data_IF_953059746100
#
_entry.id   IF_953059746100
#
_cell.length_a   1.000
_cell.length_b   1.000
_cell.length_c   1.000
_cell.angle_alpha   90.00
_cell.angle_beta   90.00
_cell.angle_gamma   90.00
#
_symmetry.space_group_name_H-M   'P 1'
#
loop_
_entity.id
_entity.type
_entity.pdbx_description
1 polymer ?
#
# COMPACT_ATOMS: atom_id res chain seq x y z
N UNK A 1 -2.94 24.57 0.09
CA UNK A 1 -2.76 23.49 0.36
C UNK A 1 -3.85 22.32 0.57
N UNK A 2 -3.11 21.53 1.35
CA UNK A 2 -3.61 20.05 1.27
C UNK A 2 -4.71 20.00 2.14
N UNK A 3 -5.36 18.23 1.36
CA UNK A 3 -6.44 18.12 1.63
C UNK A 3 -6.16 17.73 3.08
N UNK A 4 -4.91 17.10 3.46
CA UNK A 4 -4.67 16.34 4.56
C UNK A 4 -5.21 16.74 5.90
N UNK A 5 -5.88 17.92 5.91
CA UNK A 5 -6.19 18.18 7.27
C UNK A 5 -7.79 18.14 7.02
N UNK A 6 -8.34 17.36 6.16
CA UNK A 6 -9.83 17.54 5.79
C UNK A 6 -9.90 16.18 6.77
N UNK A 7 -11.10 16.36 7.97
CA UNK A 7 -11.48 15.65 8.80
C UNK A 7 -12.25 14.17 8.00
N UNK A 8 -12.24 13.26 8.47
CA UNK A 8 -13.23 12.31 8.19
C UNK A 8 -14.42 12.30 9.40
N UNK A 9 -15.68 11.47 8.81
CA UNK A 9 -17.09 11.62 9.73
C UNK A 9 -16.34 11.08 11.16
N UNK A 10 -16.79 11.38 12.21
CA UNK A 10 -16.61 11.20 13.38
C UNK A 10 -15.13 11.56 14.00
N UNK A 11 -14.64 12.93 13.67
CA UNK A 11 -13.46 13.69 13.96
C UNK A 11 -12.07 12.78 13.62
N UNK A 12 -12.36 11.98 12.97
CA UNK A 12 -10.74 10.74 12.66
C UNK A 12 -9.94 11.53 11.62
N UNK A 13 -8.88 11.51 11.43
CA UNK A 13 -8.32 11.76 10.67
C UNK A 13 -7.70 10.84 9.58
N UNK A 14 -6.71 10.98 8.23
CA UNK A 14 -6.03 10.31 7.25
C UNK A 14 -4.96 10.45 7.59
N UNK A 15 -4.99 9.17 7.04
CA UNK A 15 -3.08 8.41 6.89
C UNK A 15 -2.60 8.16 5.25
N UNK A 16 -1.81 8.49 5.39
CA UNK A 16 -1.12 7.60 3.89
C UNK A 16 0.67 7.56 4.18
N UNK A 17 0.22 6.90 2.89
CA UNK A 17 1.75 5.75 3.09
C UNK A 17 2.13 5.80 1.61
N UNK A 18 3.55 5.50 1.45
CA UNK A 18 3.66 5.18 -0.41
C UNK A 18 4.47 4.18 -0.18
N UNK A 19 4.69 3.05 -1.23
CA UNK A 19 5.62 1.87 -1.30
C UNK A 19 6.05 1.73 -3.12
N UNK A 20 7.38 1.43 -3.29
CA UNK A 20 7.39 1.45 -3.97
C UNK A 20 8.16 0.10 -4.57
N UNK A 21 7.53 -0.15 -6.06
CA UNK A 21 7.18 -1.84 -5.99
C UNK A 21 7.94 -1.95 -7.63
N UNK A 22 9.23 -2.68 -8.03
CA UNK A 22 9.30 -3.52 -9.33
C UNK A 22 8.13 -4.22 -10.11
N UNK A 23 8.55 -3.66 -11.48
CA UNK A 23 7.55 -3.57 -12.13
C UNK A 23 7.09 -5.45 -12.41
N UNK A 24 7.99 -6.20 -11.76
CA UNK A 24 7.67 -8.00 -11.64
C UNK A 24 6.66 -8.55 -10.98
N UNK A 25 6.08 -7.33 -10.10
CA UNK A 25 5.27 -7.57 -8.78
C UNK A 25 3.75 -7.33 -9.52
N UNK A 26 2.64 -8.04 -9.90
CA UNK A 26 1.52 -7.13 -10.62
C UNK A 26 1.26 -6.62 -9.44
N UNK A 27 0.31 -5.21 -10.66
CA UNK A 27 -0.17 -4.38 -9.58
C UNK A 27 -1.43 -4.60 -8.56
N UNK A 28 -2.10 -6.16 -9.32
CA UNK A 28 -3.35 -6.32 -8.61
C UNK A 28 -2.93 -7.00 -7.22
N UNK A 29 -1.90 -7.73 -7.07
CA UNK A 29 -1.09 -8.33 -5.95
C UNK A 29 -1.32 -7.21 -4.93
N UNK A 30 -0.37 -5.95 -5.46
CA UNK A 30 0.48 -5.04 -4.27
C UNK A 30 -0.57 -4.20 -3.93
N UNK A 31 -1.47 -4.02 -4.61
CA UNK A 31 -2.98 -3.18 -3.77
C UNK A 31 -3.28 -4.53 -2.65
N UNK A 32 -3.79 -5.85 -3.25
CA UNK A 32 -4.44 -6.88 -2.59
C UNK A 32 -3.73 -6.55 -0.95
N UNK A 33 -2.43 -6.86 -1.33
CA UNK A 33 -1.42 -7.17 0.13
C UNK A 33 -1.81 -5.10 0.70
N UNK A 34 -1.92 -4.67 0.28
CA UNK A 34 -1.42 -2.80 1.43
C UNK A 34 -2.78 -2.84 1.36
N UNK A 35 -4.34 -3.51 1.26
CA UNK A 35 -5.62 -3.51 1.74
C UNK A 35 -5.64 -4.62 3.07
N UNK A 36 -4.75 -5.56 2.33
CA UNK A 36 -4.63 -6.59 3.50
C UNK A 36 -4.39 -6.03 4.44
N UNK A 37 -2.85 -5.26 4.59
CA UNK A 37 -2.00 -4.81 6.10
C UNK A 37 -2.81 -3.54 6.34
N UNK A 38 -3.93 -3.14 5.54
CA UNK A 38 -4.15 -2.31 6.20
C UNK A 38 -5.58 -2.40 7.15
N UNK A 39 -6.46 -3.94 6.70
CA UNK A 39 -7.32 -4.58 7.35
C UNK A 39 -7.09 -5.08 8.90
N UNK A 40 -5.67 -5.56 8.70
CA UNK A 40 -4.78 -6.06 9.82
C UNK A 40 -4.41 -4.71 11.27
N UNK A 41 -4.50 -3.63 10.61
CA UNK A 41 -4.02 -2.50 11.58
C UNK A 41 -5.10 -2.13 12.35
N UNK A 42 -5.01 -2.32 13.61
CA UNK A 42 -5.50 -1.56 14.18
C UNK A 42 -5.74 0.02 14.85
N UNK A 43 -7.03 0.95 14.76
CA UNK A 43 -7.36 1.76 14.59
C UNK A 43 -7.51 2.39 13.67
N UNK A 44 -7.55 1.64 12.59
CA UNK A 44 -8.19 2.16 11.02
C UNK A 44 -9.62 1.59 10.71
N UNK A 45 -10.61 2.13 9.95
CA UNK A 45 -11.72 2.42 10.23
C UNK A 45 -12.00 1.13 9.10
N UNK A 46 -12.79 1.05 8.95
CA UNK A 46 -13.42 0.01 7.68
C UNK A 46 -14.84 0.88 6.90
N UNK A 47 -14.57 1.87 7.27
CA UNK A 47 -15.80 2.88 6.27
C UNK A 47 -15.36 3.94 6.96
N UNK A 48 -14.91 5.23 6.19
CA UNK A 48 -14.50 4.73 4.76
C UNK A 48 -13.57 3.90 4.58
N UNK A 49 -13.43 2.57 3.61
CA UNK A 49 -12.65 1.67 3.01
C UNK A 49 -11.35 2.44 2.91
N UNK A 50 -9.85 1.93 3.31
CA UNK A 50 -9.18 2.66 3.13
C UNK A 50 -8.83 1.85 1.03
N UNK A 51 -8.02 2.25 0.44
CA UNK A 51 -8.23 2.45 -0.80
C UNK A 51 -6.38 2.55 -1.22
N UNK A 52 -6.20 2.20 -2.78
CA UNK A 52 -4.75 2.57 -2.78
C UNK A 52 -4.62 2.98 -4.60
N UNK A 53 -3.80 4.12 -4.52
CA UNK A 53 -3.83 3.98 -6.26
C UNK A 53 -2.49 4.38 -6.58
N UNK A 54 -2.26 4.14 -7.74
CA UNK A 54 -1.16 4.31 -8.34
C UNK A 54 -0.21 6.05 -8.37
N UNK A 55 0.37 6.33 -8.01
CA UNK A 55 0.39 7.47 -8.24
C UNK A 55 1.83 7.89 -8.71
N UNK A 56 2.71 7.32 -9.67
CA UNK A 56 3.77 7.42 -10.31
C UNK A 56 4.33 5.85 -11.21
N UNK A 57 4.51 5.88 -12.55
CA UNK A 57 5.29 4.77 -13.14
C UNK A 57 6.58 5.52 -13.40
N UNK A 58 7.75 4.98 -12.89
CA UNK A 58 9.09 5.11 -12.78
C UNK A 58 9.74 3.98 -13.76
N UNK A 59 11.23 4.35 -14.03
CA UNK A 59 11.94 3.47 -14.77
C UNK A 59 12.09 2.24 -14.44
N UNK A 60 12.12 1.93 -13.24
CA UNK A 60 12.47 0.90 -12.27
C UNK A 60 11.40 0.17 -11.34
N UNK A 61 10.52 1.17 -11.16
CA UNK A 61 9.10 0.65 -9.88
C UNK A 61 8.05 1.44 -10.49
N UNK A 62 6.99 1.30 -10.03
CA UNK A 62 5.61 1.94 -9.59
C UNK A 62 5.58 2.58 -8.47
N UNK A 63 5.03 3.46 -8.09
CA UNK A 63 4.79 3.96 -6.75
C UNK A 63 3.25 3.95 -6.45
N UNK A 64 2.97 3.59 -5.18
CA UNK A 64 1.90 2.70 -4.87
C UNK A 64 1.41 4.02 -3.66
N UNK A 65 0.17 4.47 -3.63
CA UNK A 65 -0.43 5.03 -2.37
C UNK A 65 -1.02 4.51 -1.30
N UNK A 66 -1.12 4.16 -0.11
CA UNK A 66 -2.10 3.72 0.17
C UNK A 66 -3.27 4.70 1.09
N UNK A 67 -4.17 5.04 1.06
CA UNK A 67 -4.70 5.69 1.67
C UNK A 67 -5.82 5.51 3.23
N UNK A 68 -5.38 5.39 4.00
CA UNK A 68 -6.19 5.03 5.18
C UNK A 68 -6.76 5.93 6.31
N UNK A 69 -7.73 5.89 6.53
CA UNK A 69 -8.85 6.38 8.06
C UNK A 69 -8.99 5.91 9.52
N UNK A 70 -8.75 7.00 9.94
CA UNK A 70 -8.47 6.18 11.54
C UNK A 70 -9.42 7.21 12.19
N UNK A 71 -10.16 6.38 13.17
CA UNK A 71 -10.92 7.00 14.38
C UNK A 71 -10.21 8.04 14.96
N UNK A 72 -11.74 9.08 15.56
CA UNK A 72 -11.31 9.90 16.30
C UNK A 72 -10.26 9.61 17.69
N UNK A 73 -9.17 9.18 17.16
CA UNK A 73 -7.96 9.02 18.66
C UNK A 73 -7.25 9.96 18.92
N UNK A 74 -6.30 10.07 19.66
CA UNK A 74 -5.96 10.97 20.58
C UNK A 74 -4.57 11.71 19.01
N UNK A 75 -4.24 12.90 18.92
CA UNK A 75 -3.51 12.78 17.60
C UNK A 75 -2.18 12.03 18.51
N UNK A 76 -1.42 12.35 19.38
CA UNK A 76 0.00 11.30 19.46
C UNK A 76 -0.47 10.13 19.28
N UNK A 77 -1.50 9.24 18.88
CA UNK A 77 -1.68 7.67 18.83
C UNK A 77 -1.31 7.88 16.98
N UNK A 78 -0.98 9.02 15.95
CA UNK A 78 -1.22 8.81 14.93
C UNK A 78 0.30 8.03 14.04
N UNK A 79 1.66 8.14 15.10
CA UNK A 79 2.65 7.78 14.24
C UNK A 79 2.36 6.41 15.39
N UNK A 80 2.04 5.72 16.29
CA UNK A 80 1.62 4.43 16.62
C UNK A 80 0.90 3.81 15.58
N UNK A 81 -0.26 4.24 15.39
CA UNK A 81 -0.75 3.36 13.83
C UNK A 81 -0.37 3.57 13.08
N UNK A 82 0.50 4.61 12.44
CA UNK A 82 1.14 4.24 11.29
C UNK A 82 2.00 3.41 11.25
N UNK A 83 2.98 3.37 12.24
CA UNK A 83 4.21 2.30 12.68
C UNK A 83 3.51 0.83 12.37
N UNK A 84 2.69 0.89 13.15
CA UNK A 84 2.13 -0.23 13.09
C UNK A 84 1.19 -0.92 11.45
N UNK A 85 0.99 -0.25 10.89
CA UNK A 85 0.62 -0.13 9.29
C UNK A 85 1.40 -0.23 8.67
N UNK A 86 3.13 0.55 9.01
CA UNK A 86 4.12 0.08 8.03
C UNK A 86 4.36 -1.58 8.74
N UNK A 87 4.57 -1.61 9.69
CA UNK A 87 5.24 -2.99 10.45
C UNK A 87 4.29 -3.99 9.25
N UNK A 88 2.66 -3.67 9.79
CA UNK A 88 1.73 -4.70 8.81
C UNK A 88 2.24 -5.10 7.46
N UNK A 89 2.76 -3.73 6.84
CA UNK A 89 2.64 -3.39 5.24
C UNK A 89 4.30 -4.80 4.96
N UNK A 90 4.92 -4.83 6.12
CA UNK A 90 6.21 -5.32 5.95
C UNK A 90 6.09 -6.59 6.14
N UNK A 91 5.27 -6.90 6.95
CA UNK A 91 4.80 -8.27 6.88
C UNK A 91 4.38 -9.60 5.99
N UNK A 92 3.19 -8.30 5.10
CA UNK A 92 2.86 -9.14 4.16
C UNK A 92 3.22 -9.24 2.90
N UNK A 93 4.30 -8.52 2.67
CA UNK A 93 5.32 -8.02 1.71
C UNK A 93 5.98 -9.36 2.07
N UNK A 94 6.62 -9.75 2.94
CA UNK A 94 7.76 -10.67 3.24
C UNK A 94 6.91 -12.03 3.33
N UNK A 95 5.81 -12.24 3.90
CA UNK A 95 4.96 -13.44 3.48
C UNK A 95 4.73 -13.92 2.29
N UNK A 96 4.43 -12.64 1.06
CA UNK A 96 4.47 -13.17 -0.54
C UNK A 96 5.42 -13.06 -1.04
N UNK A 97 6.71 -12.64 -0.67
CA UNK A 97 7.38 -12.71 -1.31
C UNK A 97 8.15 -11.42 -2.21
N UNK A 98 7.27 -10.27 -1.71
CA UNK A 98 7.59 -8.75 -2.68
C UNK A 98 8.41 -8.26 -1.76
N UNK A 99 9.27 -7.75 -2.88
CA UNK A 99 10.63 -6.85 -2.46
C UNK A 99 9.87 -5.47 -2.45
N UNK A 100 10.21 -4.50 -1.50
CA UNK A 100 9.96 -3.21 -1.38
C UNK A 100 10.88 -2.61 -1.74
N UNK A 101 10.94 -1.56 -3.18
CA UNK A 101 12.32 -1.34 -3.71
C UNK A 101 12.55 0.45 -3.19
N UNK A 102 13.81 1.15 -2.87
CA UNK A 102 14.16 2.23 -2.89
C UNK A 102 13.86 3.02 -4.27
N UNK A 103 13.31 4.28 -4.23
CA UNK A 103 13.43 5.03 -4.89
C UNK A 103 15.00 5.25 -5.75
N UNK A 104 15.86 5.04 -4.61
CA UNK A 104 17.10 4.91 -6.03
C UNK A 104 17.56 3.62 -6.28
N UNK A 105 16.67 2.66 -6.13
CA UNK A 105 17.02 1.32 -6.61
C UNK A 105 17.18 1.18 -8.43
N UNK A 106 18.66 0.64 -8.50
CA UNK A 106 18.44 0.37 -9.77
C UNK A 106 18.62 -0.91 -10.33
N UNK A 107 17.73 -1.40 -10.92
CA UNK A 107 17.43 -2.33 -11.65
C UNK A 107 18.17 -3.21 -12.59
N UNK A 108 18.81 -4.43 -12.86
CA UNK A 108 19.39 -4.50 -13.81
C UNK A 108 18.58 -4.73 -14.93
N UNK A 109 19.21 -3.49 -16.17
CA UNK A 109 18.32 -3.51 -17.49
C UNK A 109 18.86 -5.18 -18.53
N UNK A 110 19.76 -5.80 -18.23
CA UNK A 110 19.89 -7.11 -19.25
C UNK A 110 18.38 -7.95 -19.62
N UNK A 111 17.57 -7.82 -18.46
CA UNK A 111 16.27 -8.59 -18.69
C UNK A 111 14.74 -7.59 -18.46
N UNK A 112 14.11 -8.01 -19.51
CA UNK A 112 12.61 -7.34 -19.20
C UNK A 112 11.95 -7.99 -18.18
N UNK A 113 11.12 -6.79 -17.39
CA UNK A 113 10.69 -7.37 -16.28
C UNK A 113 9.26 -6.99 -16.32
N UNK A 114 8.92 -8.23 -16.49
CA UNK A 114 7.02 -8.20 -16.98
C UNK A 114 6.43 -9.03 -16.07
N UNK A 115 4.99 -8.63 -15.53
CA UNK A 115 4.26 -10.18 -15.28
C UNK A 115 3.45 -10.85 -16.40
N UNK A 116 3.42 -12.49 -16.40
CA UNK A 116 2.80 -12.97 -17.69
C UNK A 116 1.49 -12.40 -16.52
N UNK A 117 0.44 -13.22 -17.84
CA UNK A 117 -0.84 -12.87 -17.58
C UNK A 117 -1.38 -13.74 -16.42
N UNK A 118 -1.16 -15.20 -16.54
CA UNK A 118 -1.07 -16.02 -15.77
C UNK A 118 -1.27 -15.74 -13.82
N UNK A 119 0.17 -15.09 -14.07
CA UNK A 119 0.57 -14.33 -12.89
C UNK A 119 -0.60 -12.61 -11.97
N UNK A 120 -1.13 -12.33 -13.06
CA UNK A 120 -1.46 -10.98 -13.29
C UNK A 120 -2.77 -11.37 -11.57
N UNK A 121 -3.34 -11.89 -10.99
CA UNK A 121 -4.08 -12.39 -9.71
C UNK A 121 -3.19 -13.02 -8.70
N UNK A 122 -2.02 -12.49 -8.70
CA UNK A 122 -1.04 -13.50 -7.94
C UNK A 122 -1.92 -13.09 -6.25
N UNK A 123 -1.95 -14.44 -5.33
CA UNK A 123 -1.96 -14.09 -3.84
C UNK A 123 -1.57 -12.80 -3.46
N UNK A 124 -2.62 -12.13 -2.78
CA UNK A 124 -3.79 -12.77 -2.44
C UNK A 124 -4.99 -11.72 -3.44
N UNK A 125 -4.52 -11.41 -4.43
CA UNK A 125 -5.62 -10.88 -5.37
C UNK A 125 -6.17 -12.00 -5.88
N UNK A 126 -7.54 -11.09 -6.23
CA UNK A 126 -8.74 -12.13 -6.52
C UNK A 126 -9.39 -12.06 -8.07
N UNK A 127 -9.48 -13.18 -9.18
CA UNK A 127 -9.61 -12.62 -10.44
C UNK A 127 -10.99 -11.97 -10.38
N UNK A 128 -11.43 -11.45 -11.39
CA UNK A 128 -12.91 -11.16 -11.25
C UNK A 128 -13.83 -12.31 -11.66
N UNK A 129 -14.83 -11.95 -11.50
CA UNK A 129 -16.12 -13.13 -11.62
C UNK A 129 -16.63 -12.85 -12.99
#
# INVERSE_FOLDING_TARGET
TTNYSRTVPGAGFVLDTTVTIGYDTPWRQVHAMLLQAARNTAGLLNDPAPYVVQTALSDWYVEYRLVCYAGPEAPSRRALVLGDLHANIQDAFNEYGVQIMSPHYMADKDHTVVVARENWYAPPANPPK
#
